data_IF_659384927994
#
_entry.id   IF_659384927994
#
_cell.length_a   1.000
_cell.length_b   1.000
_cell.length_c   1.000
_cell.angle_alpha   90.00
_cell.angle_beta   90.00
_cell.angle_gamma   90.00
#
_symmetry.space_group_name_H-M   'P 1'
#
loop_
_entity.id
_entity.type
_entity.pdbx_description
1 polymer ?
#
# COMPACT_ATOMS: atom_id res chain seq x y z
N UNK A 1 14.49 19.96 7.20
CA UNK A 1 15.49 20.39 6.16
C UNK A 1 15.52 21.93 6.33
N UNK A 2 16.16 22.58 6.19
CA UNK A 2 16.19 23.96 5.88
C UNK A 2 16.06 23.80 4.24
N UNK A 3 14.51 25.17 4.26
CA UNK A 3 14.52 25.24 2.77
C UNK A 3 15.60 26.48 2.48
N UNK A 4 16.92 25.99 1.34
CA UNK A 4 17.81 26.47 0.97
C UNK A 4 17.22 27.88 0.20
N UNK A 5 16.97 28.75 0.33
CA UNK A 5 16.27 29.81 -0.77
C UNK A 5 17.68 30.54 -1.38
N UNK A 6 17.13 30.60 -2.62
CA UNK A 6 18.27 31.46 -3.47
C UNK A 6 17.52 33.43 -3.31
N UNK A 7 18.66 33.74 -2.84
CA UNK A 7 18.20 35.45 -2.58
C UNK A 7 19.41 36.11 -3.66
N UNK A 8 18.74 36.69 -4.51
CA UNK A 8 19.72 37.97 -5.26
C UNK A 8 19.36 39.38 -4.70
N UNK A 9 20.99 39.93 -3.96
CA UNK A 9 20.31 41.21 -4.01
C UNK A 9 21.10 42.14 -5.13
N UNK A 10 20.49 43.31 -5.34
CA UNK A 10 20.69 43.82 -7.06
C UNK A 10 20.38 45.30 -6.87
N UNK A 11 21.17 46.09 -7.33
CA UNK A 11 21.43 47.75 -7.20
C UNK A 11 20.91 48.23 -8.68
N UNK A 12 20.80 47.75 -9.10
CA UNK A 12 19.99 48.51 -10.62
C UNK A 12 19.28 47.94 -11.16
N UNK A 13 18.56 48.70 -12.13
CA UNK A 13 16.87 48.21 -12.79
C UNK A 13 17.65 47.26 -14.14
N UNK A 14 18.29 48.29 -15.05
CA UNK A 14 18.66 47.50 -15.91
C UNK A 14 19.61 46.82 -15.88
N UNK A 15 19.86 45.68 -17.23
CA UNK A 15 21.43 45.21 -17.51
C UNK A 15 20.55 43.47 -17.58
N UNK A 16 21.79 43.36 -18.09
CA UNK A 16 22.07 41.41 -17.68
C UNK A 16 21.92 40.64 -15.98
N UNK A 17 22.18 41.64 -15.35
CA UNK A 17 22.00 41.19 -13.65
C UNK A 17 21.46 42.13 -13.19
N UNK A 18 20.76 43.18 -13.96
CA UNK A 18 19.51 44.19 -13.41
C UNK A 18 18.40 43.35 -12.56
N UNK A 19 17.81 44.03 -11.93
CA UNK A 19 16.35 43.67 -11.55
C UNK A 19 15.40 43.24 -12.37
N UNK A 20 15.42 43.94 -13.22
CA UNK A 20 14.60 43.37 -14.49
C UNK A 20 14.55 41.87 -14.87
N UNK A 21 15.80 41.88 -15.36
CA UNK A 21 16.41 40.83 -15.92
C UNK A 21 16.30 39.51 -14.70
N UNK A 22 16.32 39.69 -13.17
CA UNK A 22 15.81 38.36 -12.94
C UNK A 22 14.55 38.18 -12.61
N UNK A 23 13.47 39.59 -12.76
CA UNK A 23 11.52 39.44 -12.72
C UNK A 23 11.37 38.77 -13.79
N UNK A 24 12.15 39.13 -15.05
CA UNK A 24 12.18 38.09 -16.27
C UNK A 24 11.95 36.72 -16.36
N UNK A 25 13.09 36.04 -15.16
CA UNK A 25 13.07 34.66 -15.04
C UNK A 25 12.31 33.66 -14.77
N UNK A 26 12.28 32.47 -15.25
CA UNK A 26 10.61 31.50 -14.84
C UNK A 26 10.73 31.17 -13.75
N UNK A 27 12.10 31.28 -12.97
CA UNK A 27 11.74 30.80 -11.79
C UNK A 27 12.05 32.28 -10.90
N UNK A 28 11.52 33.70 -11.12
CA UNK A 28 10.97 34.30 -10.03
C UNK A 28 10.18 33.93 -9.24
N UNK A 29 9.85 34.69 -7.93
CA UNK A 29 9.17 33.86 -6.45
C UNK A 29 8.37 35.26 -6.37
N UNK A 30 9.34 36.14 -5.80
CA UNK A 30 9.40 37.70 -4.94
C UNK A 30 10.03 38.34 -5.05
N UNK A 31 9.66 39.64 -4.49
CA UNK A 31 11.01 40.96 -4.66
C UNK A 31 10.58 41.51 -3.45
N UNK A 32 11.54 42.20 -2.73
CA UNK A 32 11.53 43.08 -1.79
C UNK A 32 12.72 44.21 -1.92
N UNK A 33 12.01 45.32 -1.52
CA UNK A 33 12.72 46.61 -2.07
C UNK A 33 12.89 47.09 -0.26
N UNK A 34 14.12 47.23 -0.37
CA UNK A 34 14.88 47.64 1.22
C UNK A 34 14.99 49.31 0.87
N UNK A 35 15.34 49.58 -0.32
CA UNK A 35 15.48 51.11 -0.54
C UNK A 35 15.75 51.24 -2.15
N UNK A 36 16.24 52.90 -2.38
CA UNK A 36 15.82 53.13 -3.53
C UNK A 36 16.98 52.26 -4.54
N UNK A 37 18.12 51.92 -4.29
CA UNK A 37 19.00 51.61 -4.91
C UNK A 37 19.66 49.94 -4.72
N UNK A 38 18.22 49.63 -3.30
CA UNK A 38 18.43 48.24 -3.01
C UNK A 38 17.48 47.44 -3.07
N UNK A 39 17.56 46.39 -3.74
CA UNK A 39 16.03 45.17 -3.87
C UNK A 39 16.79 43.61 -3.75
N UNK A 40 15.97 43.00 -2.89
CA UNK A 40 16.09 41.45 -3.03
C UNK A 40 15.40 40.99 -3.78
N UNK A 41 15.81 40.22 -4.22
CA UNK A 41 15.38 39.15 -5.87
C UNK A 41 15.30 37.71 -4.85
N UNK A 42 13.79 37.23 -5.46
CA UNK A 42 13.96 35.74 -4.44
C UNK A 42 13.41 34.77 -5.76
N UNK A 43 14.07 33.62 -5.83
CA UNK A 43 14.32 33.17 -7.04
C UNK A 43 14.16 31.17 -6.47
N UNK A 44 13.14 30.84 -6.73
CA UNK A 44 13.09 29.66 -7.10
C UNK A 44 13.75 28.93 -7.46
N UNK A 45 13.92 27.30 -7.22
CA UNK A 45 14.74 26.42 -7.49
C UNK A 45 14.33 25.58 -8.68
N UNK A 46 14.99 25.52 -9.62
CA UNK A 46 14.51 24.68 -11.23
C UNK A 46 14.81 23.97 -10.92
N UNK A 47 16.42 23.40 -10.18
CA UNK A 47 16.87 21.75 -10.51
C UNK A 47 16.63 21.68 -9.31
N UNK A 48 16.15 20.23 -8.85
CA UNK A 48 15.81 19.66 -7.42
C UNK A 48 16.96 18.39 -7.50
N UNK A 49 18.40 18.24 -6.57
CA UNK A 49 18.92 16.73 -6.86
C UNK A 49 17.94 15.93 -6.11
N UNK A 50 17.92 14.84 -6.31
CA UNK A 50 17.27 13.95 -5.81
C UNK A 50 18.63 12.96 -5.20
N UNK A 51 18.82 12.56 -4.37
CA UNK A 51 19.84 11.39 -3.47
C UNK A 51 18.95 10.23 -3.43
N UNK A 52 17.78 9.90 -3.94
CA UNK A 52 16.94 8.52 -3.24
C UNK A 52 17.15 7.56 -4.28
N UNK A 53 17.31 6.35 -4.06
CA UNK A 53 17.27 5.59 -4.90
C UNK A 53 15.63 4.57 -5.38
N UNK A 54 14.81 6.44 -6.09
CA UNK A 54 13.39 5.45 -6.21
C UNK A 54 13.34 4.78 -7.36
N UNK A 55 14.43 3.94 -8.19
CA UNK A 55 15.03 3.14 -8.99
C UNK A 55 15.20 1.70 -8.31
N UNK A 56 15.51 1.89 -7.12
CA UNK A 56 15.26 0.29 -6.42
C UNK A 56 13.60 0.24 -5.92
N UNK A 57 13.19 1.41 -5.01
CA UNK A 57 12.01 1.03 -5.33
C UNK A 57 11.10 0.56 -5.96
N UNK A 58 11.38 1.08 -7.52
CA UNK A 58 10.40 0.84 -8.26
C UNK A 58 10.75 -0.96 -8.97
N UNK A 59 11.89 -1.40 -8.66
CA UNK A 59 12.70 -2.51 -8.56
C UNK A 59 11.76 -3.68 -7.75
N UNK A 60 11.73 -3.25 -6.48
CA UNK A 60 11.34 -4.09 -5.06
C UNK A 60 9.70 -4.59 -5.30
N UNK A 61 9.14 -3.21 -6.13
CA UNK A 61 7.47 -3.15 -5.96
C UNK A 61 7.54 -4.18 -7.46
N UNK A 62 7.76 -4.06 -8.54
CA UNK A 62 7.49 -4.90 -9.44
C UNK A 62 8.17 -6.41 -8.83
N UNK A 63 9.09 -7.20 -8.25
CA UNK A 63 9.23 -8.29 -7.46
C UNK A 63 8.33 -8.38 -6.86
N UNK A 64 7.58 -7.89 -5.74
CA UNK A 64 6.30 -7.81 -5.00
C UNK A 64 5.47 -8.22 -5.93
N UNK A 65 4.61 -7.57 -6.69
CA UNK A 65 3.69 -7.96 -7.50
C UNK A 65 3.90 -9.28 -8.45
N UNK A 66 5.34 -9.78 -8.68
CA UNK A 66 5.06 -11.12 -9.39
C UNK A 66 5.03 -11.92 -8.54
N UNK A 67 5.57 -11.95 -7.39
CA UNK A 67 5.38 -13.05 -6.62
C UNK A 67 3.81 -13.09 -6.22
N UNK A 68 3.31 -12.25 -6.25
CA UNK A 68 1.26 -11.76 -5.82
C UNK A 68 0.74 -12.77 -7.19
N UNK A 69 1.06 -12.33 -8.07
CA UNK A 69 0.79 -13.03 -9.47
C UNK A 69 1.17 -14.45 -9.85
N UNK A 70 2.23 -14.77 -9.48
CA UNK A 70 3.00 -15.87 -9.63
C UNK A 70 1.95 -17.50 -8.85
N UNK A 71 1.61 -16.49 -7.53
CA UNK A 71 0.83 -17.40 -6.46
C UNK A 71 -0.77 -17.69 -6.96
N UNK A 72 -1.31 -16.62 -7.58
CA UNK A 72 -2.87 -16.30 -8.44
C UNK A 72 -2.84 -17.31 -9.67
N UNK A 73 -1.82 -17.48 -10.55
CA UNK A 73 -1.89 -17.44 -11.34
C UNK A 73 -1.17 -18.86 -11.69
N UNK A 74 -0.27 -19.04 -10.95
CA UNK A 74 0.80 -20.26 -11.23
C UNK A 74 0.72 -21.26 -10.46
N UNK A 75 -0.57 -21.07 -9.10
CA UNK A 75 -0.98 -22.22 -8.36
C UNK A 75 -2.44 -21.97 -8.46
N UNK A 76 -3.03 -20.59 -7.99
CA UNK A 76 -4.40 -20.66 -7.53
C UNK A 76 -5.22 -21.42 -8.63
N UNK A 77 -4.84 -20.68 -9.38
CA UNK A 77 -5.76 -21.09 -11.51
C UNK A 77 -5.64 -22.61 -11.44
N UNK A 78 -4.22 -23.10 -11.27
CA UNK A 78 -3.63 -24.45 -11.99
C UNK A 78 -3.94 -25.66 -10.91
N UNK A 79 -4.19 -25.35 -9.88
CA UNK A 79 -5.00 -26.27 -8.76
C UNK A 79 -6.19 -26.08 -8.49
N UNK A 80 -6.87 -25.15 -8.52
CA UNK A 80 -8.24 -24.61 -8.09
C UNK A 80 -9.14 -24.54 -9.26
N UNK A 81 -8.48 -24.15 -9.99
CA UNK A 81 -9.48 -23.30 -11.74
C UNK A 81 -10.38 -22.77 -11.23
N UNK A 82 -11.50 -22.82 -12.07
CA UNK A 82 -12.88 -22.23 -11.74
C UNK A 82 -13.82 -22.51 -11.02
N UNK A 83 -13.01 -23.38 -9.35
CA UNK A 83 -13.73 -23.64 -8.63
C UNK A 83 -13.20 -22.22 -7.67
N UNK A 84 -12.31 -21.86 -7.83
CA UNK A 84 -11.81 -20.33 -7.06
C UNK A 84 -12.24 -19.18 -7.64
N UNK A 85 -13.01 -18.02 -7.06
CA UNK A 85 -13.12 -17.16 -7.39
C UNK A 85 -12.51 -16.02 -6.64
N UNK A 86 -11.66 -15.29 -7.13
CA UNK A 86 -11.15 -14.54 -6.70
C UNK A 86 -12.51 -12.85 -6.17
N UNK A 87 -12.54 -12.49 -4.97
CA UNK A 87 -13.80 -11.47 -4.73
C UNK A 87 -12.69 -10.47 -4.12
N UNK A 88 -11.54 -10.49 -4.00
CA UNK A 88 -10.75 -9.47 -3.62
C UNK A 88 -9.14 -9.09 -3.52
N UNK A 89 -8.35 -8.35 -3.32
CA UNK A 89 -6.90 -8.69 -3.35
C UNK A 89 -6.38 -6.76 -2.89
N UNK A 90 -5.26 -7.11 -2.26
CA UNK A 90 -4.92 -5.52 -1.47
C UNK A 90 -3.06 -6.26 -2.03
N UNK A 91 -2.27 -5.52 -1.84
CA UNK A 91 -0.67 -5.43 -2.10
C UNK A 91 0.01 -6.81 -1.82
N UNK A 92 -0.50 -7.61 -0.67
CA UNK A 92 0.25 -8.69 -1.07
C UNK A 92 -1.38 -9.86 -0.17
N UNK A 93 -2.43 -9.22 -0.69
CA UNK A 93 -3.24 -10.29 0.11
C UNK A 93 -4.52 -10.40 -0.56
N UNK A 94 -4.95 -11.77 -0.84
CA UNK A 94 -6.06 -12.52 -1.62
C UNK A 94 -7.43 -12.84 -1.22
N UNK A 95 -8.40 -12.60 -1.00
CA UNK A 95 -9.82 -13.26 -0.36
C UNK A 95 -10.62 -13.70 -1.91
N UNK A 96 -10.59 -15.35 -1.88
CA UNK A 96 -10.99 -16.10 -2.64
C UNK A 96 -12.60 -16.66 -1.86
N UNK A 97 -13.18 -17.34 -3.14
CA UNK A 97 -14.48 -17.62 -2.94
C UNK A 97 -14.00 -19.25 -3.30
N UNK A 98 -14.12 -20.04 -2.29
CA UNK A 98 -13.33 -21.43 -3.30
C UNK A 98 -15.21 -22.67 -3.17
N UNK A 99 -15.49 -23.41 -3.89
CA UNK A 99 -16.29 -24.10 -4.11
C UNK A 99 -16.06 -25.49 -4.11
N UNK A 100 -16.21 -26.49 -3.55
CA UNK A 100 -16.04 -28.07 -3.78
C UNK A 100 -14.72 -28.49 -3.42
N UNK A 101 -13.83 -27.76 -3.10
CA UNK A 101 -12.40 -28.09 -2.72
C UNK A 101 -12.18 -27.82 -1.69
N UNK A 102 -11.68 -28.84 -0.52
CA UNK A 102 -10.74 -28.62 0.73
C UNK A 102 -9.43 -28.02 0.34
N UNK A 103 -9.25 -26.45 0.76
CA UNK A 103 -8.84 -25.67 0.82
C UNK A 103 -7.37 -26.08 1.99
N UNK A 104 -7.77 -26.52 2.88
CA UNK A 104 -6.59 -27.23 4.21
C UNK A 104 -6.09 -28.08 3.59
N UNK A 105 -6.48 -29.40 3.64
CA UNK A 105 -6.07 -30.52 2.53
C UNK A 105 -5.10 -30.23 1.18
N UNK A 106 -5.98 -28.99 0.71
CA UNK A 106 -4.71 -28.97 -0.73
C UNK A 106 -3.69 -28.15 0.14
N UNK A 107 -3.35 -27.34 1.47
CA UNK A 107 -2.21 -26.45 2.15
C UNK A 107 -1.40 -27.58 2.99
N UNK A 108 -1.80 -29.15 3.51
CA UNK A 108 -1.37 -29.44 3.66
C UNK A 108 0.02 -30.28 2.56
N UNK A 109 -0.50 -30.63 1.45
CA UNK A 109 0.06 -31.12 0.61
C UNK A 109 1.02 -30.48 0.00
N UNK A 110 0.62 -29.13 0.03
CA UNK A 110 1.43 -28.33 -0.93
C UNK A 110 2.17 -27.22 -0.01
N UNK A 111 2.63 -28.06 0.98
CA UNK A 111 3.35 -26.94 2.59
C UNK A 111 4.06 -25.69 1.86
N UNK A 112 5.31 -26.28 0.86
CA UNK A 112 5.82 -25.46 -0.07
C UNK A 112 5.70 -24.05 -0.74
N UNK A 113 4.49 -23.79 -0.58
CA UNK A 113 3.31 -22.71 -1.20
C UNK A 113 3.36 -21.90 -0.04
N UNK A 114 3.45 -22.38 1.26
CA UNK A 114 2.61 -21.88 2.54
C UNK A 114 3.06 -21.32 3.26
N UNK A 115 3.06 -20.34 4.15
CA UNK A 115 3.95 -20.30 5.61
C UNK A 115 2.52 -20.55 6.47
N UNK A 116 2.69 -21.33 6.85
CA UNK A 116 1.85 -22.20 8.36
C UNK A 116 2.30 -21.86 10.02
N UNK A 117 3.34 -21.19 10.26
CA UNK A 117 4.28 -21.37 11.61
C UNK A 117 3.11 -20.30 12.62
N UNK A 118 2.22 -19.37 11.85
CA UNK A 118 1.23 -19.00 13.01
C UNK A 118 0.32 -19.71 13.20
N UNK A 119 -0.42 -20.44 12.38
CA UNK A 119 -1.30 -21.61 13.44
C UNK A 119 -1.03 -22.49 14.49
N UNK A 120 -1.90 -22.51 15.44
CA UNK A 120 -1.94 -22.84 16.78
C UNK A 120 -1.30 -24.42 17.31
N UNK A 121 -0.34 -25.04 18.10
CA UNK A 121 0.29 -26.05 18.00
C UNK A 121 -0.76 -27.50 18.00
N UNK A 122 -1.87 -27.47 18.48
CA UNK A 122 -3.06 -27.84 18.59
C UNK A 122 -3.89 -27.58 17.83
N UNK A 123 -3.81 -26.94 16.20
CA UNK A 123 -4.69 -26.99 15.31
C UNK A 123 -5.88 -28.12 14.71
N UNK A 124 -6.66 -28.10 14.89
CA UNK A 124 -7.68 -29.14 14.68
C UNK A 124 -7.82 -30.00 13.43
N UNK A 125 -6.99 -28.82 12.20
CA UNK A 125 -6.89 -29.30 11.20
C UNK A 125 -5.48 -30.29 11.02
N UNK A 126 -4.89 -30.13 12.48
CA UNK A 126 -3.90 -30.68 12.00
C UNK A 126 -2.65 -31.03 10.84
N UNK A 127 -2.48 -29.39 10.49
CA UNK A 127 -1.58 -28.60 9.71
C UNK A 127 -0.13 -28.34 10.20
N UNK A 128 0.62 -29.06 9.69
CA UNK A 128 2.73 -28.86 10.46
C UNK A 128 2.91 -27.67 9.98
N UNK A 129 3.55 -27.05 11.45
CA UNK A 129 4.08 -25.49 11.38
C UNK A 129 5.43 -25.67 10.85
N UNK A 130 5.63 -25.21 9.62
CA UNK A 130 6.79 -24.99 8.95
C UNK A 130 6.52 -23.30 8.08
N UNK A 131 8.07 -22.80 7.42
CA UNK A 131 8.11 -21.83 6.82
C UNK A 131 7.95 -20.60 7.30
N UNK A 132 8.41 -20.20 8.53
CA UNK A 132 8.29 -19.00 9.46
C UNK A 132 8.84 -17.72 8.58
N UNK A 133 8.24 -16.68 8.59
CA UNK A 133 8.41 -15.44 7.52
C UNK A 133 9.45 -15.83 6.39
N UNK A 134 9.17 -16.92 5.78
CA UNK A 134 9.63 -17.03 4.51
C UNK A 134 8.98 -16.17 3.32
N UNK A 135 9.94 -15.68 2.72
CA UNK A 135 9.55 -14.73 1.62
C UNK A 135 8.92 -14.94 0.38
N UNK A 136 7.68 -14.76 0.03
CA UNK A 136 6.92 -14.89 -1.32
C UNK A 136 6.01 -16.36 -1.29
N UNK A 137 6.47 -16.84 0.32
CA UNK A 137 4.83 -17.92 0.60
C UNK A 137 3.61 -17.45 1.24
N UNK A 138 2.38 -17.81 0.71
CA UNK A 138 1.06 -17.01 1.27
C UNK A 138 1.34 -17.73 2.73
N UNK A 139 0.68 -16.90 3.69
CA UNK A 139 -0.25 -17.68 4.41
C UNK A 139 -2.10 -17.43 4.88
N UNK A 140 -2.28 -18.22 5.18
CA UNK A 140 -4.10 -18.04 5.65
C UNK A 140 -3.76 -17.20 7.19
N UNK A 141 -4.45 -16.26 7.04
CA UNK A 141 -4.76 -15.15 8.06
C UNK A 141 -5.44 -15.39 8.87
N UNK A 142 -6.40 -16.17 8.57
CA UNK A 142 -8.01 -17.32 10.05
C UNK A 142 -7.33 -17.90 10.28
N UNK A 143 -6.00 -18.77 10.19
CA UNK A 143 -5.51 -19.64 11.14
C UNK A 143 -6.32 -21.40 11.16
N UNK A 144 -7.58 -21.31 10.25
CA UNK A 144 -8.21 -22.02 9.82
C UNK A 144 -9.54 -22.18 10.04
N UNK A 145 -10.00 -20.87 10.81
CA UNK A 145 -11.16 -20.54 10.98
C UNK A 145 -11.84 -20.40 9.38
N UNK A 146 -12.99 -20.83 9.18
CA UNK A 146 -13.40 -20.82 8.07
C UNK A 146 -14.02 -19.04 8.01
N UNK A 147 -13.84 -18.35 6.93
CA UNK A 147 -14.51 -17.33 6.77
C UNK A 147 -15.96 -17.55 5.52
N UNK A 148 -16.81 -16.69 6.18
CA UNK A 148 -18.34 -17.47 6.12
C UNK A 148 -19.09 -16.27 5.47
N UNK A 149 -18.56 -14.99 5.43
CA UNK A 149 -19.56 -13.86 4.84
C UNK A 149 -18.21 -12.59 4.17
N UNK A 150 -18.80 -12.39 2.69
CA UNK A 150 -17.74 -11.08 2.94
C UNK A 150 -18.30 -10.16 2.09
N UNK A 151 -18.25 -8.80 2.28
CA UNK A 151 -18.36 -7.75 1.36
C UNK A 151 -17.26 -6.65 1.27
N UNK A 152 -17.18 -6.88 0.10
CA UNK A 152 -16.18 -5.61 -0.28
C UNK A 152 -16.81 -4.56 -1.27
N UNK A 153 -16.98 -3.37 -0.68
CA UNK A 153 -17.58 -2.02 -1.23
C UNK A 153 -16.32 -1.34 -1.81
N UNK A 154 -15.41 -1.51 -2.20
CA UNK A 154 -14.42 -0.56 -2.55
C UNK A 154 -13.09 -1.15 -2.36
N UNK A 155 -11.94 -0.59 -3.04
CA UNK A 155 -10.62 -0.91 -2.52
C UNK A 155 -10.13 -0.14 -0.86
N UNK A 156 -9.62 -1.27 -0.15
CA UNK A 156 -9.38 -1.19 1.03
C UNK A 156 -10.88 -0.78 2.17
N UNK A 157 -11.80 -0.95 1.77
CA UNK A 157 -13.07 -0.83 2.46
C UNK A 157 -14.31 -1.97 2.37
N UNK A 158 -13.65 -2.92 2.96
CA UNK A 158 -14.56 -4.06 3.28
C UNK A 158 -14.58 -4.96 4.51
N UNK A 159 -15.77 -5.48 4.88
CA UNK A 159 -15.91 -6.61 6.26
C UNK A 159 -16.04 -7.71 5.94
N UNK A 160 -15.52 -8.63 6.84
CA UNK A 160 -15.56 -10.23 6.50
C UNK A 160 -16.03 -10.58 8.15
N UNK A 161 -16.62 -11.82 8.01
CA UNK A 161 -17.50 -12.60 9.38
C UNK A 161 -16.50 -14.15 9.15
N UNK A 162 -16.01 -14.35 9.83
CA UNK A 162 -14.82 -15.83 10.37
C UNK A 162 -15.60 -16.09 11.43
N UNK A 163 -15.75 -17.52 11.48
CA UNK A 163 -16.22 -18.52 12.56
C UNK A 163 -15.80 -18.35 13.76
N UNK A 164 -16.38 -17.89 14.49
CA UNK A 164 -15.89 -18.12 16.06
C UNK A 164 -15.30 -16.60 16.51
N UNK A 165 -15.29 -15.53 15.46
CA UNK A 165 -14.89 -14.62 15.65
C UNK A 165 -15.67 -13.18 15.40
N UNK A 166 -15.30 -12.09 15.74
CA UNK A 166 -15.40 -10.74 15.52
C UNK A 166 -15.18 -10.54 14.34
N UNK A 167 -16.49 -9.85 13.34
CA UNK A 167 -16.15 -9.08 11.95
C UNK A 167 -15.37 -8.74 11.85
N UNK A 168 -14.08 -8.55 10.92
CA UNK A 168 -13.44 -7.86 10.98
C UNK A 168 -13.81 -6.85 9.60
N UNK A 169 -13.44 -5.29 10.15
CA UNK A 169 -14.07 -3.78 9.35
C UNK A 169 -12.74 -3.60 9.30
N UNK A 170 -12.38 -3.00 7.52
CA UNK A 170 -11.47 -2.25 7.30
C UNK A 170 -12.51 -0.95 6.41
N UNK A 171 -11.98 0.50 6.86
CA UNK A 171 -12.69 1.36 6.38
C UNK A 171 -11.42 2.59 6.63
N UNK A 172 -10.65 2.35 5.47
CA UNK A 172 -9.65 3.02 4.99
C UNK A 172 -9.70 4.96 4.60
N UNK A 173 -9.44 6.05 5.40
CA UNK A 173 -9.67 7.47 5.29
C UNK A 173 -10.63 7.98 5.99
N UNK A 174 -11.24 7.14 7.57
CA UNK A 174 -11.98 7.28 8.28
C UNK A 174 -10.68 7.23 9.45
N UNK A 175 -11.58 8.22 10.35
CA UNK A 175 -11.23 8.27 11.97
C UNK A 175 -10.65 6.61 12.68
N UNK A 176 -9.91 6.04 12.76
CA UNK A 176 -9.35 5.46 13.69
C UNK A 176 -10.49 5.07 14.91
N UNK A 177 -11.05 6.03 15.63
CA UNK A 177 -11.95 5.42 16.93
C UNK A 177 -13.67 5.62 16.19
N UNK A 178 -13.64 5.87 14.81
CA UNK A 178 -14.59 5.43 13.88
C UNK A 178 -14.51 4.19 13.67
N UNK A 179 -13.65 3.78 12.95
CA UNK A 179 -13.59 2.53 12.38
C UNK A 179 -13.45 1.27 13.47
N UNK A 180 -12.97 1.82 14.56
CA UNK A 180 -13.13 0.36 16.31
C UNK A 180 -14.03 0.74 16.95
N UNK A 181 -15.50 1.79 16.63
CA UNK A 181 -16.19 1.93 17.18
C UNK A 181 -17.39 0.74 16.66
N UNK A 182 -17.90 0.23 17.95
CA UNK A 182 -19.55 -0.80 17.94
C UNK A 182 -20.62 -0.45 17.11
N UNK A 183 -20.44 1.49 16.33
CA UNK A 183 -21.51 1.14 15.46
C UNK A 183 -21.32 1.29 14.49
N UNK A 184 -20.72 1.11 13.99
CA UNK A 184 -20.46 0.06 12.11
C UNK A 184 -20.56 -1.03 12.23
N UNK A 185 -21.47 -2.21 12.31
CA UNK A 185 -21.37 -3.34 12.36
C UNK A 185 -20.93 -4.16 10.96
N UNK A 186 -21.22 -5.30 10.75
CA UNK A 186 -20.90 -6.14 8.91
C UNK A 186 -22.56 -5.43 8.60
N UNK A 187 -23.30 -5.61 9.12
CA UNK A 187 -24.37 -5.28 8.28
C UNK A 187 -24.78 -4.10 7.46
N UNK A 188 -24.12 -3.36 7.87
CA UNK A 188 -23.97 -1.84 7.55
C UNK A 188 -23.34 -1.44 5.82
N UNK A 189 -22.64 -2.91 6.07
CA UNK A 189 -21.54 -2.92 4.53
C UNK A 189 -22.74 -3.55 3.62
N UNK A 190 -23.77 -4.11 4.17
CA UNK A 190 -24.74 -5.10 3.08
C UNK A 190 -25.75 -3.93 2.03
N UNK A 191 -25.78 -2.58 2.62
CA UNK A 191 -26.89 -1.68 2.16
C UNK A 191 -25.80 -0.66 1.23
#
# INVERSE_FOLDING_TARGET
>A
MSAKVNVKLVNKWEGRYGCEAYIAQPNFHSCTIFDENLVAIRLSRIEIFTRKPVYIGLVVLDLSKTLVYRFHYDYMQKRVGDRAKLLYTDTDSFIYEVSNVDMYALMKTDLHEFDTSDYPADNQLNITLVNKKKVGLMKDESNGNIMTEFVGLRSKMYSVKVQDQTPIKKIKGVRSSIDKSPFIEFDDYIH
#
